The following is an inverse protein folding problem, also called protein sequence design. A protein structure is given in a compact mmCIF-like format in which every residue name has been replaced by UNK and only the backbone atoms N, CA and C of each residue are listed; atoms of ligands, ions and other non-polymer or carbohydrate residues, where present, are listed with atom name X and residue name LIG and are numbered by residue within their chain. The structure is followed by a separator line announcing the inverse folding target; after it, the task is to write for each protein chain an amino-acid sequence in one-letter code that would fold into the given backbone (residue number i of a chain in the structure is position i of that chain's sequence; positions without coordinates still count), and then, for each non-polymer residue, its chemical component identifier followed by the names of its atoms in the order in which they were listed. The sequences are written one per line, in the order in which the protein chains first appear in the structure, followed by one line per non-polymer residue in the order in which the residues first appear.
data_IF_980202321946
#
_entry.id   IF_980202321946
#
_cell.length_a   1.000
_cell.length_b   1.000
_cell.length_c   1.000
_cell.angle_alpha   90.00
_cell.angle_beta   90.00
_cell.angle_gamma   90.00
#
_symmetry.space_group_name_H-M   'P 1'
#
loop_
_entity.id
_entity.type
_entity.pdbx_description
1 polymer ?
#
# COMPACT_ATOMS: atom_id res chain seq x y z
N UNK A 1 -10.93 35.32 16.79
CA UNK A 1 -9.94 33.86 17.01
C UNK A 1 -8.90 34.62 16.66
N UNK A 2 -8.07 34.59 17.89
CA UNK A 2 -6.24 35.11 17.26
C UNK A 2 -5.71 33.24 17.16
N UNK A 3 -5.51 34.40 15.47
CA UNK A 3 -4.44 33.09 14.66
C UNK A 3 -3.09 32.78 15.38
N UNK A 4 -3.41 31.39 16.39
CA UNK A 4 -1.66 31.21 16.36
C UNK A 4 -0.90 30.91 15.46
N UNK A 5 0.04 31.90 15.44
CA UNK A 5 1.23 31.56 14.08
C UNK A 5 1.54 30.09 14.52
N UNK A 6 1.86 29.57 12.72
CA UNK A 6 2.35 28.58 13.08
C UNK A 6 3.20 28.42 12.44
N UNK A 7 4.45 27.60 13.29
CA UNK A 7 5.97 27.78 13.40
C UNK A 7 6.38 27.45 11.79
N UNK A 8 7.51 28.65 11.15
CA UNK A 8 7.55 27.95 10.11
C UNK A 8 9.12 27.39 10.36
N UNK A 9 9.38 26.32 9.52
CA UNK A 9 10.91 25.80 10.04
C UNK A 9 11.49 25.09 8.46
N UNK A 10 13.10 24.90 8.89
CA UNK A 10 13.92 24.33 7.55
C UNK A 10 13.20 22.92 7.43
N UNK A 11 13.22 22.08 6.05
CA UNK A 11 12.84 20.49 5.64
C UNK A 11 14.01 20.05 6.89
N UNK A 12 13.68 18.94 7.49
CA UNK A 12 14.34 17.72 7.77
C UNK A 12 15.60 18.05 7.15
N UNK A 13 17.15 18.39 7.47
CA UNK A 13 18.28 17.51 6.92
C UNK A 13 18.79 15.89 6.83
N UNK A 14 18.31 15.20 7.54
CA UNK A 14 18.43 14.38 7.87
C UNK A 14 16.98 13.53 7.64
N UNK A 15 17.19 12.50 6.53
CA UNK A 15 16.16 11.75 5.81
C UNK A 15 16.03 10.69 6.89
N UNK A 16 14.52 10.62 7.15
CA UNK A 16 14.18 9.23 7.66
C UNK A 16 13.54 8.23 6.87
N UNK A 17 13.41 6.81 6.97
CA UNK A 17 12.61 6.05 6.50
C UNK A 17 11.81 5.48 7.36
N UNK A 18 10.67 4.55 6.55
CA UNK A 18 9.54 4.55 7.56
C UNK A 18 9.13 4.97 8.34
N UNK A 19 8.49 6.30 7.57
CA UNK A 19 7.51 7.60 8.43
C UNK A 19 6.73 7.93 6.82
N UNK A 20 5.54 7.64 7.15
CA UNK A 20 4.55 8.70 6.80
C UNK A 20 4.35 10.10 6.91
N UNK A 21 4.76 11.21 6.05
CA UNK A 21 4.65 12.15 6.10
C UNK A 21 3.20 12.99 5.74
N UNK A 22 2.03 13.52 6.42
CA UNK A 22 1.07 14.10 6.46
C UNK A 22 1.50 15.50 5.76
N UNK A 23 0.75 15.97 4.74
CA UNK A 23 0.94 17.68 4.26
C UNK A 23 -0.22 18.41 3.81
N UNK A 24 -0.31 19.29 3.83
CA UNK A 24 -1.71 20.15 3.49
C UNK A 24 -0.56 21.53 2.15
N UNK A 25 -1.22 21.72 1.52
CA UNK A 25 -0.86 22.97 0.27
C UNK A 25 -2.21 23.72 0.19
N UNK A 26 -2.02 24.61 0.76
CA UNK A 26 -3.62 25.20 1.30
C UNK A 26 -3.65 25.80 0.52
N UNK A 27 -2.75 26.74 -0.57
CA UNK A 27 -3.17 27.37 -1.70
C UNK A 27 -3.91 27.10 -2.77
N UNK A 28 -3.84 25.58 -3.21
CA UNK A 28 -4.12 24.28 -3.95
C UNK A 28 -5.26 23.62 -3.57
N UNK A 29 -5.60 23.89 -2.22
CA UNK A 29 -6.78 22.81 -1.57
C UNK A 29 -6.45 21.62 -1.67
N UNK A 30 -5.14 20.64 -1.79
CA UNK A 30 -4.87 20.01 -1.43
C UNK A 30 -4.16 19.48 -0.54
N UNK A 31 -4.58 18.43 -0.04
CA UNK A 31 -3.43 17.56 1.11
C UNK A 31 -3.02 16.20 0.69
N UNK A 32 -2.06 15.91 1.36
CA UNK A 32 -1.52 14.72 0.57
C UNK A 32 -0.91 14.01 1.86
N UNK A 33 0.26 12.81 1.39
CA UNK A 33 0.80 11.67 2.66
C UNK A 33 1.88 11.59 1.67
N UNK A 34 3.34 11.42 1.89
CA UNK A 34 4.36 11.14 1.38
C UNK A 34 4.95 10.26 2.40
N UNK A 35 5.37 8.96 1.78
CA UNK A 35 6.41 8.00 2.40
C UNK A 35 7.04 7.76 2.12
N UNK A 36 8.34 7.52 2.08
CA UNK A 36 9.65 6.50 1.95
C UNK A 36 10.21 5.67 3.23
N UNK A 37 10.16 4.17 2.61
CA UNK A 37 10.14 2.84 3.21
C UNK A 37 11.41 2.30 3.10
N UNK A 38 12.37 2.06 4.06
CA UNK A 38 13.48 1.58 3.66
C UNK A 38 13.40 0.34 4.77
N UNK A 39 14.02 -0.05 6.17
CA UNK A 39 14.52 -1.03 6.60
C UNK A 39 13.14 -1.93 6.30
N UNK A 40 12.13 -1.64 6.62
CA UNK A 40 10.58 -2.09 6.77
C UNK A 40 10.16 -2.66 5.61
N UNK A 41 10.28 -2.08 4.35
CA UNK A 41 9.98 -2.98 3.00
C UNK A 41 11.03 -4.01 2.95
N UNK A 42 12.05 -3.54 2.81
CA UNK A 42 13.27 -4.49 2.65
C UNK A 42 13.16 -5.90 3.52
N UNK A 43 12.80 -6.22 5.00
CA UNK A 43 12.93 -6.73 5.83
C UNK A 43 11.13 -7.61 5.39
N UNK A 44 10.26 -7.05 4.62
CA UNK A 44 9.03 -7.81 4.06
C UNK A 44 8.99 -8.37 3.07
N UNK A 45 10.16 -7.98 1.40
CA UNK A 45 10.24 -8.37 0.53
C UNK A 45 11.33 -9.56 1.11
N UNK A 46 12.32 -9.57 1.94
CA UNK A 46 13.50 -10.42 2.40
C UNK A 46 13.11 -11.91 2.60
N UNK A 47 11.68 -11.71 3.27
CA UNK A 47 11.14 -13.11 4.17
C UNK A 47 10.99 -13.89 3.27
N UNK A 48 10.79 -13.83 1.55
CA UNK A 48 10.46 -14.63 0.48
C UNK A 48 11.58 -14.40 -0.30
N UNK A 49 12.01 -15.67 -1.40
CA UNK A 49 12.60 -15.73 -2.32
C UNK A 49 11.98 -15.16 -3.42
N UNK A 50 11.33 -14.09 -3.76
CA UNK A 50 10.30 -13.60 -4.85
C UNK A 50 11.49 -13.18 -5.63
N UNK A 51 11.07 -13.81 -7.39
CA UNK A 51 11.80 -12.65 -8.43
C UNK A 51 11.37 -10.70 -8.47
N UNK A 52 12.44 -11.04 -8.83
CA UNK A 52 12.66 -8.75 -8.42
C UNK A 52 11.41 -7.90 -9.96
N UNK A 53 10.77 -8.54 -10.23
CA UNK A 53 9.88 -7.96 -10.50
C UNK A 53 8.07 -8.51 -9.26
N UNK A 54 8.24 -9.52 -9.20
CA UNK A 54 7.16 -9.60 -8.07
C UNK A 54 7.52 -9.09 -6.61
N UNK A 55 8.59 -8.76 -6.45
CA UNK A 55 9.22 -7.86 -5.22
C UNK A 55 8.71 -6.65 -5.60
N UNK A 56 9.30 -5.71 -6.63
CA UNK A 56 8.69 -4.19 -6.99
C UNK A 56 7.32 -4.35 -7.12
N UNK A 57 6.32 -5.30 -7.65
CA UNK A 57 5.08 -5.07 -7.63
C UNK A 57 4.19 -5.41 -6.48
N UNK A 58 4.74 -6.21 -5.56
CA UNK A 58 4.53 -6.39 -3.91
C UNK A 58 5.21 -5.19 -3.24
N UNK A 59 6.09 -4.52 -3.26
CA UNK A 59 6.64 -3.17 -2.69
C UNK A 59 6.01 -2.01 -2.99
N UNK A 60 5.19 -1.53 -4.07
CA UNK A 60 3.69 -1.03 -4.98
C UNK A 60 2.77 -1.41 -3.97
N UNK A 61 2.10 -2.23 -3.57
CA UNK A 61 0.69 -2.66 -3.22
C UNK A 61 1.85 -2.15 -1.70
N UNK A 62 2.64 -2.24 -1.13
CA UNK A 62 2.89 -1.86 0.19
C UNK A 62 2.94 -0.55 0.25
N UNK A 63 3.59 0.31 -0.15
CA UNK A 63 3.77 2.15 -0.45
C UNK A 63 1.87 2.18 -0.56
N UNK A 64 1.57 2.00 -1.49
CA UNK A 64 0.24 2.26 -1.87
C UNK A 64 -0.89 1.73 -0.16
N UNK A 65 -0.87 0.52 0.20
CA UNK A 65 -1.04 0.22 1.15
C UNK A 65 -1.36 1.22 2.53
N UNK A 66 0.23 1.97 2.91
CA UNK A 66 0.70 2.33 3.59
C UNK A 66 0.48 3.81 3.38
N UNK A 67 0.07 4.70 2.15
CA UNK A 67 -0.74 5.96 2.19
C UNK A 67 -1.79 5.69 2.22
N UNK A 68 -3.10 4.82 2.03
CA UNK A 68 -4.18 5.03 1.97
C UNK A 68 -4.40 4.20 3.47
N UNK A 69 -3.75 3.53 3.91
CA UNK A 69 -4.13 2.97 5.32
C UNK A 69 -3.80 4.17 6.63
N UNK A 70 -2.52 4.64 6.06
CA UNK A 70 -2.40 5.91 7.40
C UNK A 70 -2.98 7.37 7.38
N UNK A 71 -4.52 6.88 6.54
CA UNK A 71 -5.51 8.07 5.74
C UNK A 71 -6.78 8.13 7.07
N UNK A 72 -6.75 6.26 7.01
CA UNK A 72 -8.00 6.79 8.08
C UNK A 72 -7.97 7.42 9.41
N UNK A 73 -9.35 7.85 9.53
CA UNK A 73 -9.22 8.69 11.13
C UNK A 73 -9.65 7.84 12.13
N UNK A 74 -9.54 6.51 12.16
CA UNK A 74 -9.88 6.08 13.20
C UNK A 74 -8.81 4.50 13.74
N UNK A 75 -8.89 4.37 14.65
CA UNK A 75 -7.99 3.14 14.93
C UNK A 75 -8.72 1.51 14.07
N UNK A 76 -8.17 1.04 13.36
CA UNK A 76 -8.52 -0.19 12.25
C UNK A 76 -7.73 -1.07 11.45
N UNK A 77 -7.76 -1.48 10.85
CA UNK A 77 -7.22 -2.24 9.94
C UNK A 77 -7.58 -1.85 8.43
N UNK A 78 -6.66 -1.73 7.35
CA UNK A 78 -6.85 -1.38 5.96
C UNK A 78 -6.02 -2.65 5.16
N UNK A 79 -6.57 -3.50 4.34
CA UNK A 79 -6.54 -4.39 3.59
C UNK A 79 -6.35 -4.40 1.98
N UNK A 80 -5.51 -3.83 1.28
CA UNK A 80 -5.10 -3.71 0.03
C UNK A 80 -5.38 -5.80 -0.58
N UNK A 81 -5.97 -5.79 -0.93
CA UNK A 81 -5.93 -7.45 -1.86
C UNK A 81 -6.25 -7.47 -3.32
N UNK A 82 -5.51 -8.23 -3.91
CA UNK A 82 -5.91 -8.25 -5.53
C UNK A 82 -5.90 -9.86 -5.43
N UNK A 83 -6.99 -9.83 -6.86
CA UNK A 83 -7.41 -11.29 -6.99
C UNK A 83 -7.07 -11.19 -8.75
N UNK A 84 -6.56 -12.35 -9.66
CA UNK A 84 -6.30 -12.15 -10.63
C UNK A 84 -5.89 -13.10 -11.28
N UNK A 85 -6.09 -13.04 -12.96
CA UNK A 85 -5.97 -14.30 -13.22
C UNK A 85 -4.67 -14.02 -13.83
N UNK A 86 -3.48 -13.37 -13.88
CA UNK A 86 -2.03 -13.04 -14.03
C UNK A 86 -0.83 -14.36 -13.55
N UNK A 87 0.22 -13.97 -14.06
CA UNK A 87 1.49 -14.96 -12.86
C UNK A 87 1.06 -14.93 -11.81
N UNK A 88 0.60 -13.34 -11.37
CA UNK A 88 0.73 -12.74 -9.75
C UNK A 88 -1.02 -13.07 -9.50
N UNK A 89 -1.48 -13.87 -9.02
CA UNK A 89 -2.55 -14.71 -8.81
C UNK A 89 -3.35 -13.94 -7.62
N UNK A 90 -2.26 -13.83 -6.52
CA UNK A 90 -2.74 -12.50 -5.43
C UNK A 90 -1.64 -11.69 -5.28
N UNK A 91 -2.15 -10.35 -4.41
CA UNK A 91 -1.22 -9.78 -3.54
C UNK A 91 -1.85 -9.32 -2.57
N UNK A 92 -1.42 -9.61 -0.95
CA UNK A 92 -2.25 -8.83 0.29
C UNK A 92 -1.20 -8.29 0.50
N UNK A 93 -1.43 -7.05 1.16
CA UNK A 93 -1.15 -5.84 2.17
C UNK A 93 -2.15 -5.82 2.92
N UNK A 94 -1.92 -5.89 4.92
CA UNK A 94 -2.19 -5.86 5.93
C UNK A 94 -1.60 -4.69 6.65
N UNK A 95 -2.30 -3.56 6.70
CA UNK A 95 -2.16 -2.48 7.40
C UNK A 95 -2.54 -2.40 8.80
N UNK A 96 -2.51 -2.04 10.02
CA UNK A 96 -2.94 -2.11 11.44
C UNK A 96 -2.72 -0.62 11.57
N UNK A 97 -3.51 0.01 12.63
CA UNK A 97 -2.76 1.31 13.04
C UNK A 97 -2.66 0.77 14.16
N UNK A 98 -1.27 1.64 14.51
CA UNK A 98 -0.75 2.80 14.22
C UNK A 98 0.21 2.95 13.19
N UNK A 99 0.55 1.70 12.96
CA UNK A 99 1.69 1.42 11.46
C UNK A 99 1.88 0.17 11.53
N UNK A 100 1.45 -0.75 11.66
CA UNK A 100 2.34 -2.46 11.59
C UNK A 100 1.49 -2.82 9.86
N UNK A 101 2.24 -3.12 9.53
CA UNK A 101 2.09 -3.54 7.97
C UNK A 101 2.81 -5.02 8.03
N UNK A 102 1.84 -5.56 7.06
CA UNK A 102 2.52 -7.41 6.75
C UNK A 102 1.81 -7.28 5.28
N UNK A 103 2.92 -7.41 3.85
CA UNK A 103 2.63 -8.20 2.74
C UNK A 103 2.76 -9.94 2.61
N UNK A 104 2.37 -10.52 1.17
CA UNK A 104 2.45 -11.23 0.89
C UNK A 104 1.99 -11.44 -0.66
N UNK A 105 3.17 -12.29 -1.92
CA UNK A 105 2.41 -12.36 -2.67
C UNK A 105 2.40 -14.08 -2.75
N UNK A 106 1.05 -14.18 -3.79
CA UNK A 106 1.26 -15.77 -4.57
C UNK A 106 1.33 -15.13 -6.04
N UNK A 107 2.12 -16.53 -6.42
CA UNK A 107 2.18 -16.32 -8.05
C UNK A 107 2.45 -17.57 -8.48
N UNK A 108 2.78 -17.53 -9.67
CA UNK A 108 2.92 -18.82 -10.61
C UNK A 108 4.56 -18.77 -10.54
N UNK A 109 5.33 -19.20 -10.21
CA UNK A 109 7.14 -19.26 -10.87
C UNK A 109 6.97 -19.73 -12.15
N UNK A 110 6.75 -20.63 -12.94
CA UNK A 110 7.06 -21.13 -13.61
C UNK A 110 6.86 -19.92 -14.96
N UNK A 111 4.82 -19.32 -14.93
CA UNK A 111 4.62 -18.45 -15.25
C UNK A 111 5.74 -16.68 -15.39
N UNK A 112 5.75 -16.62 -14.37
CA UNK A 112 6.61 -15.55 -14.06
C UNK A 112 7.73 -15.88 -15.28
N UNK A 113 8.65 -16.68 -14.75
CA UNK A 113 9.98 -17.23 -15.28
C UNK A 113 9.95 -16.84 -17.05
N UNK A 114 8.85 -17.24 -17.20
CA UNK A 114 8.71 -17.51 -18.68
C UNK A 114 8.47 -16.15 -19.64
N UNK A 115 8.39 -14.84 -18.38
CA UNK A 115 7.68 -13.30 -18.93
C UNK A 115 9.45 -12.77 -19.34
N UNK A 116 9.70 -12.35 -20.39
CA UNK A 116 10.48 -11.16 -20.72
C UNK A 116 10.21 -9.62 -20.28
N UNK A 117 10.84 -9.19 -19.11
CA UNK A 117 10.58 -7.75 -18.54
C UNK A 117 9.30 -7.74 -18.35
N UNK A 118 8.20 -8.31 -17.72
CA UNK A 118 7.05 -7.94 -17.74
C UNK A 118 6.93 -6.64 -16.81
N UNK A 119 6.07 -6.10 -17.51
CA UNK A 119 4.93 -4.87 -16.71
C UNK A 119 4.28 -5.40 -15.09
N UNK A 120 3.80 -4.34 -14.58
CA UNK A 120 2.75 -5.04 -14.06
C UNK A 120 2.10 -5.42 -13.97
N UNK A 121 0.94 -4.94 -15.74
CA UNK A 121 -0.17 -5.44 -16.24
C UNK A 121 0.04 -7.19 -16.90
N UNK A 122 1.09 -7.03 -17.58
CA UNK A 122 1.42 -8.75 -17.47
C UNK A 122 1.63 -9.30 -16.60
N UNK A 123 1.82 -9.06 -15.20
CA UNK A 123 2.00 -9.92 -14.09
C UNK A 123 0.51 -10.02 -13.32
N UNK A 124 -0.38 -9.00 -13.21
CA UNK A 124 -1.41 -9.09 -12.57
C UNK A 124 -1.93 -9.37 -14.03
N UNK A 125 -2.40 -9.33 -15.42
CA UNK A 125 -3.55 -9.58 -16.17
C UNK A 125 -4.75 -8.57 -15.64
N UNK A 126 -5.73 -9.99 -15.42
CA UNK A 126 -6.86 -9.42 -15.37
C UNK A 126 -7.73 -9.61 -14.16
N UNK A 127 -8.48 -8.84 -13.19
CA UNK A 127 -9.15 -9.11 -12.17
C UNK A 127 -9.77 -8.08 -11.27
N UNK A 128 -9.39 -8.34 -10.19
CA UNK A 128 -9.63 -7.07 -9.02
C UNK A 128 -8.77 -6.43 -7.99
N UNK A 129 -9.13 -5.73 -7.74
CA UNK A 129 -8.33 -4.72 -6.82
C UNK A 129 -9.74 -4.42 -5.47
N UNK A 130 -10.03 -4.96 -4.27
CA UNK A 130 -10.13 -5.38 -3.20
C UNK A 130 -9.42 -4.25 -2.04
N UNK A 131 -10.01 -2.82 -1.47
CA UNK A 131 -9.72 -2.23 -0.57
C UNK A 131 -10.80 -2.38 0.44
N UNK A 132 -10.46 -2.95 1.22
CA UNK A 132 -10.90 -3.02 2.82
C UNK A 132 -10.86 -2.98 4.15
N UNK A 133 -11.77 -1.72 4.43
CA UNK A 133 -11.98 -1.13 6.05
C UNK A 133 -12.58 -2.07 7.24
N UNK A 134 -12.22 -2.38 8.26
CA UNK A 134 -12.28 -3.35 8.93
C UNK A 134 -12.27 -2.35 10.66
N UNK A 135 -12.93 -1.99 11.39
CA UNK A 135 -12.97 -1.11 12.46
C UNK A 135 -13.15 -1.81 13.13
N UNK A 136 -13.18 -3.05 13.38
CA UNK A 136 -13.22 -3.93 14.84
C UNK A 136 -14.87 -4.27 14.69
N UNK A 137 -15.17 -5.53 15.88
CA UNK A 137 -15.95 -6.47 15.60
C UNK A 137 -17.54 -5.52 15.51
N UNK A 138 -17.05 -4.45 16.36
CA UNK A 138 -18.93 -3.81 16.42
C UNK A 138 -19.21 -2.75 15.34
N UNK A 139 -18.41 -2.88 14.21
CA UNK A 139 -18.46 -1.64 13.04
C UNK A 139 -19.07 -3.19 11.81
N UNK A 140 -19.45 -2.87 10.84
CA UNK A 140 -19.77 -3.60 9.65
C UNK A 140 -18.09 -3.00 8.78
N UNK A 141 -17.67 -4.40 8.01
CA UNK A 141 -16.44 -4.19 6.96
C UNK A 141 -16.73 -3.08 6.10
N UNK A 142 -16.20 -2.19 5.78
CA UNK A 142 -16.57 -1.78 4.14
C UNK A 142 -15.61 -1.99 3.17
N UNK A 143 -15.59 -2.46 2.06
CA UNK A 143 -15.09 -3.52 0.89
C UNK A 143 -15.40 -2.57 -0.22
N UNK A 144 -14.52 -2.09 -0.92
CA UNK A 144 -15.13 -1.36 -2.09
C UNK A 144 -13.62 -2.35 -3.51
N UNK A 145 -14.30 -2.24 -4.59
CA UNK A 145 -13.58 -3.11 -5.57
C UNK A 145 -13.45 -2.20 -6.97
N UNK A 146 -12.31 -2.27 -7.15
CA UNK A 146 -12.03 -1.73 -8.41
C UNK A 146 -11.78 -3.30 -9.57
N UNK A 147 -11.96 -2.49 -11.11
CA UNK A 147 -11.52 -3.65 -11.71
C UNK A 147 -10.19 -3.72 -12.24
N UNK A 148 -9.38 -4.76 -12.10
CA UNK A 148 -8.44 -4.66 -13.08
C UNK A 148 -7.87 -4.81 -14.15
N UNK A 149 -7.47 -3.96 -15.62
CA UNK A 149 -7.58 -4.39 -16.51
C UNK A 149 -6.32 -4.10 -17.50
N UNK A 150 -5.43 -4.61 -17.08
CA UNK A 150 -4.20 -4.30 -17.33
C UNK A 150 -3.45 -3.26 -17.33
N UNK A 151 -3.63 -2.65 -16.52
CA UNK A 151 -2.90 -1.10 -16.02
C UNK A 151 -2.22 -1.33 -14.63
N UNK A 152 -1.54 -0.39 -13.85
CA UNK A 152 -0.92 -0.49 -13.09
C UNK A 152 -1.50 -0.37 -11.37
N UNK A 153 -1.03 -0.16 -10.75
CA UNK A 153 -1.76 -0.04 -8.94
C UNK A 153 -1.97 1.38 -8.61
N UNK A 154 -0.65 2.04 -9.21
CA UNK A 154 -1.60 3.70 -9.20
C UNK A 154 -2.71 3.90 -10.40
N UNK A 155 -2.92 3.84 -11.31
CA UNK A 155 -4.33 3.46 -12.34
C UNK A 155 -5.43 3.03 -11.72
N UNK A 156 -5.22 1.83 -10.74
CA UNK A 156 -6.29 0.94 -10.15
C UNK A 156 -6.60 1.68 -8.98
N UNK A 157 -5.61 2.75 -8.21
CA UNK A 157 -5.84 3.37 -6.97
C UNK A 157 -7.03 4.64 -7.35
N UNK A 158 -6.34 5.39 -8.50
CA UNK A 158 -6.86 6.70 -9.02
C UNK A 158 -8.85 6.22 -9.45
N UNK A 159 -8.65 4.76 -10.29
CA UNK A 159 -10.45 4.89 -10.41
C UNK A 159 -10.66 4.95 -9.05
N UNK A 160 -10.47 3.89 -8.58
CA UNK A 160 -11.24 3.44 -7.02
C UNK A 160 -11.52 4.70 -6.41
N UNK A 161 -10.78 5.87 -6.36
CA UNK A 161 -11.04 7.11 -5.72
C UNK A 161 -12.08 7.91 -6.59
N UNK A 162 -11.57 7.89 -7.78
CA UNK A 162 -12.63 8.87 -8.44
C UNK A 162 -14.44 7.90 -8.21
N UNK A 163 -14.49 6.64 -8.49
CA UNK A 163 -15.98 5.90 -8.41
C UNK A 163 -16.52 5.72 -7.53
N UNK A 164 -15.65 5.39 -5.88
CA UNK A 164 -16.24 4.84 -4.99
C UNK A 164 -16.34 5.89 -3.73
N UNK A 165 -15.15 7.34 -3.74
CA UNK A 165 -14.84 8.27 -2.99
C UNK A 165 -15.24 9.45 -3.22
N UNK A 166 -15.47 9.31 -4.78
CA UNK A 166 -15.54 10.98 -5.73
C UNK A 166 -14.62 12.08 -5.07
N UNK A 167 -13.23 11.37 -4.27
CA UNK A 167 -12.07 12.58 -4.57
C UNK A 167 -11.15 12.42 -5.03
N UNK A 168 -10.97 13.39 -6.14
CA UNK A 168 -9.66 13.81 -7.07
C UNK A 168 -8.47 13.31 -6.14
N UNK A 169 -8.04 12.22 -6.92
CA UNK A 169 -6.77 11.71 -6.07
C UNK A 169 -5.65 11.47 -6.70
N UNK A 170 -4.39 12.04 -6.71
CA UNK A 170 -3.27 11.45 -7.05
C UNK A 170 -2.32 10.40 -6.77
N UNK A 171 -1.15 9.10 -7.29
CA UNK A 171 -0.86 8.65 -6.84
C UNK A 171 0.38 8.55 -7.22
N UNK A 172 2.08 8.78 -6.88
CA UNK A 172 3.30 7.89 -7.21
C UNK A 172 3.32 7.05 -6.18
N UNK A 173 4.29 5.97 -6.81
CA UNK A 173 4.75 4.79 -6.27
C UNK A 173 5.96 4.48 -7.47
N UNK A 174 7.02 4.40 -6.16
CA UNK A 174 8.50 3.63 -6.91
C UNK A 174 9.09 2.53 -5.81
N UNK A 175 9.52 1.52 -6.72
CA UNK A 175 9.88 0.42 -5.82
C UNK A 175 11.00 -0.18 -6.41
N UNK A 176 12.23 0.09 -5.92
CA UNK A 176 13.55 -0.19 -6.73
C UNK A 176 15.13 -0.74 -5.60
N UNK A 177 15.56 -1.84 -5.60
CA UNK A 177 16.58 -1.99 -5.80
C UNK A 177 17.68 -1.47 -5.27
N UNK A 178 18.28 -0.42 -4.25
CA UNK A 178 19.92 -0.16 -3.61
C UNK A 178 20.68 -1.07 -3.53
N UNK A 179 21.84 -0.99 -4.32
CA UNK A 179 23.13 -1.28 -4.14
C UNK A 179 23.88 -0.52 -3.41
N UNK A 180 24.17 -0.38 -2.62
CA UNK A 180 25.50 0.17 -1.06
C UNK A 180 26.64 -0.47 -1.36
N UNK A 181 27.92 -0.04 -1.32
CA UNK A 181 28.72 -0.81 -0.93
C UNK A 181 28.94 -0.77 0.30
N UNK A 182 29.30 -1.98 1.26
CA UNK A 182 29.17 -2.52 2.48
C UNK A 182 30.64 -2.96 2.65
N UNK A 183 31.11 -3.34 3.96
CA UNK A 183 32.21 -4.17 3.92
C UNK A 183 32.14 -5.47 3.89
N UNK A 184 32.67 -6.09 2.88
CA UNK A 184 32.83 -7.29 2.48
C UNK A 184 31.96 -7.62 1.34
N UNK A 185 31.37 -6.50 0.17
CA UNK A 185 31.03 -6.69 -0.95
C UNK A 185 29.74 -5.29 -1.05
N UNK A 186 28.94 -5.48 -1.98
CA UNK A 186 27.34 -4.96 -2.72
C UNK A 186 26.33 -5.48 -1.23
N UNK A 187 25.95 -4.58 -0.80
CA UNK A 187 24.73 -4.84 0.15
C UNK A 187 23.36 -4.66 -0.78
N UNK A 188 22.64 -5.20 -0.91
CA UNK A 188 21.67 -5.02 -1.61
C UNK A 188 20.22 -5.11 -0.41
N UNK A 189 19.22 -4.00 -0.89
CA UNK A 189 18.06 -3.35 -0.26
C UNK A 189 17.00 -3.05 -1.02
N UNK A 190 16.02 -3.37 -0.59
CA UNK A 190 15.05 -2.54 -1.22
C UNK A 190 14.66 -1.29 -0.57
N UNK A 191 14.09 -0.40 -1.39
CA UNK A 191 13.63 1.07 -1.24
C UNK A 191 11.98 0.90 -1.96
N UNK A 192 11.49 1.88 -1.62
CA UNK A 192 9.96 2.06 -1.52
C UNK A 192 9.73 3.14 -1.53
N UNK A 193 8.70 4.27 -2.38
CA UNK A 193 8.39 5.37 -2.00
C UNK A 193 7.44 5.71 -2.64
N UNK A 194 6.49 6.73 -1.80
CA UNK A 194 5.28 7.12 -2.67
C UNK A 194 4.95 8.25 -2.42
N UNK A 195 3.85 9.03 -3.10
CA UNK A 195 3.31 9.84 -2.86
C UNK A 195 1.46 9.88 -3.09
N UNK A 196 0.87 10.81 -2.48
CA UNK A 196 -0.56 10.65 -2.45
C UNK A 196 -1.10 12.05 -2.29
N UNK A 197 -1.64 12.88 -3.16
CA UNK A 197 -2.04 14.35 -3.73
C UNK A 197 -4.04 13.68 -3.48
N UNK A 198 -4.74 14.54 -2.70
CA UNK A 198 -5.86 14.30 -2.95
C UNK A 198 -6.40 16.13 -3.04
N UNK A 199 -7.46 16.39 -3.88
CA UNK A 199 -8.19 17.65 -3.81
C UNK A 199 -9.60 17.58 -3.18
N UNK A 200 -9.52 18.99 -2.38
CA UNK A 200 -10.31 18.47 -1.17
C UNK A 200 -10.94 20.82 -1.12
N UNK A 201 -11.41 20.68 -1.86
CA UNK A 201 -12.07 22.06 -2.41
C UNK A 201 -12.66 22.52 -0.98
N UNK A 202 -12.52 23.84 -0.07
CA UNK A 202 -13.54 24.00 0.95
C UNK A 202 -15.04 24.93 0.25
N UNK A 203 -15.37 25.01 -1.08
CA UNK A 203 -16.46 25.66 -1.78
C UNK A 203 -17.28 24.93 -2.17
N UNK A 204 -18.01 24.64 -2.48
CA UNK A 204 -19.17 23.62 -2.72
C UNK A 204 -19.12 23.97 -4.45
N UNK A 205 -19.03 24.96 -5.36
CA UNK A 205 -18.94 25.36 -6.72
C UNK A 205 -17.72 24.38 -7.23
N UNK A 206 -16.26 24.53 -6.21
CA UNK A 206 -15.14 23.81 -7.19
C UNK A 206 -15.16 22.31 -6.30
N UNK A 207 -15.93 21.74 -5.43
CA UNK A 207 -16.36 20.39 -5.23
C UNK A 207 -16.74 19.87 -6.62
N UNK A 208 -17.74 20.44 -7.48
CA UNK A 208 -18.25 19.51 -8.58
C UNK A 208 -17.75 18.71 -9.43
N UNK A 209 -17.93 17.49 -9.17
CA UNK A 209 -17.51 16.40 -10.25
C UNK A 209 -18.41 16.17 -10.99
N UNK A 210 -17.82 15.53 -12.37
CA UNK A 210 -18.50 15.72 -13.50
C UNK A 210 -19.75 14.40 -13.27
N UNK A 211 -20.88 14.39 -13.52
CA UNK A 211 -21.78 13.26 -13.12
C UNK A 211 -20.88 12.46 -13.93
N UNK A 212 -20.67 10.73 -12.90
CA UNK A 212 -20.35 9.36 -13.12
C UNK A 212 -21.41 8.79 -14.35
N UNK A 213 -21.38 8.46 -15.57
CA UNK A 213 -22.31 7.94 -16.26
C UNK A 213 -22.47 6.43 -15.54
N UNK A 214 -24.19 6.61 -15.16
CA UNK A 214 -24.59 5.08 -14.16
C UNK A 214 -24.40 4.19 -15.19
N UNK A 215 -23.89 4.26 -16.73
CA UNK A 215 -24.16 2.93 -17.16
C UNK A 215 -25.52 2.32 -18.33
N UNK A 216 -26.74 2.99 -17.96
CA UNK A 216 -27.48 3.23 -18.54
C UNK A 216 -28.06 4.02 -19.45
N UNK A 217 -27.61 5.12 -19.98
CA UNK A 217 -27.44 6.06 -20.61
C UNK A 217 -28.00 6.04 -21.93
N UNK A 218 -29.04 6.70 -22.52
CA UNK A 218 -29.23 6.64 -24.13
C UNK A 218 -28.09 6.63 -24.58
N UNK A 219 -27.98 5.56 -25.67
CA UNK A 219 -27.11 5.67 -27.12
C UNK A 219 -27.26 7.47 -27.44
N UNK A 220 -26.14 8.39 -27.63
CA UNK A 220 -26.07 9.75 -27.49
C UNK A 220 -26.34 10.32 -26.72
N UNK A 221 -26.14 10.09 -25.44
CA UNK A 221 -25.96 11.27 -24.49
C UNK A 221 -24.52 11.78 -24.22
N UNK A 222 -24.78 13.22 -24.19
CA UNK A 222 -23.47 13.99 -24.37
C UNK A 222 -22.96 13.73 -23.09
N UNK A 223 -21.73 13.46 -22.32
CA UNK A 223 -21.52 13.72 -20.94
C UNK A 223 -21.51 15.02 -20.37
N UNK A 224 -21.61 15.06 -19.16
CA UNK A 224 -21.47 16.65 -19.16
C UNK A 224 -20.05 16.88 -18.49
N UNK A 225 -19.58 17.79 -19.31
CA UNK A 225 -18.29 18.01 -18.93
C UNK A 225 -18.01 19.25 -18.31
N UNK A 226 -17.77 19.02 -16.53
CA UNK A 226 -17.29 20.19 -15.85
C UNK A 226 -15.69 20.42 -15.79
N UNK A 227 -15.30 21.41 -16.70
CA UNK A 227 -13.74 21.57 -16.36
C UNK A 227 -13.02 21.28 -15.09
N UNK A 228 -11.77 20.59 -15.23
CA UNK A 228 -11.04 20.52 -13.90
C UNK A 228 -10.50 21.80 -13.07
N UNK A 229 -10.72 21.70 -12.12
CA UNK A 229 -10.19 22.83 -11.16
C UNK A 229 -8.61 23.09 -11.36
N UNK A 230 -8.23 24.32 -12.01
CA UNK A 230 -7.31 24.87 -12.15
C UNK A 230 -6.10 24.55 -11.13
N UNK A 231 -6.51 24.42 -9.85
CA UNK A 231 -5.53 24.53 -8.58
C UNK A 231 -4.92 23.17 -8.61
N UNK A 232 -6.09 21.68 -9.16
CA UNK A 232 -6.00 20.43 -9.45
C UNK A 232 -4.87 20.01 -10.47
N UNK A 233 -5.67 20.79 -11.79
CA UNK A 233 -4.35 20.35 -13.02
C UNK A 233 -3.24 20.88 -12.37
N UNK A 234 -2.88 22.05 -11.39
CA UNK A 234 -1.26 22.59 -11.48
C UNK A 234 -0.70 21.93 -10.35
N UNK A 235 -1.44 20.91 -8.96
CA UNK A 235 -1.42 20.42 -8.18
C UNK A 235 -0.80 18.63 -8.99
N UNK A 236 -1.61 18.24 -10.22
CA UNK A 236 -1.44 16.84 -10.74
C UNK A 236 -0.27 17.38 -11.42
N UNK A 237 0.50 18.49 -12.16
CA UNK A 237 0.98 18.41 -12.94
C UNK A 237 2.37 18.67 -12.03
N UNK A 238 2.79 19.32 -10.94
CA UNK A 238 3.51 18.93 -10.11
C UNK A 238 3.94 17.45 -9.83
N UNK A 239 3.31 17.21 -9.22
CA UNK A 239 3.28 15.29 -9.26
C UNK A 239 3.92 14.58 -10.33
N UNK A 240 3.47 15.31 -11.47
CA UNK A 240 4.12 14.29 -12.37
C UNK A 240 5.09 14.63 -12.79
N UNK A 241 6.32 15.85 -12.17
CA UNK A 241 7.52 15.72 -11.94
C UNK A 241 8.42 15.12 -11.49
N UNK A 242 7.66 14.38 -10.59
CA UNK A 242 8.52 13.98 -9.31
C UNK A 242 8.91 12.33 -9.88
N UNK A 243 10.33 12.24 -9.94
CA UNK A 243 11.34 11.12 -10.96
C UNK A 243 10.66 10.00 -9.44
N UNK A 244 11.42 8.76 -9.83
CA UNK A 244 11.09 7.80 -8.90
C UNK A 244 12.47 7.90 -8.25
N UNK A 245 13.38 8.32 -8.36
CA UNK A 245 14.77 8.50 -7.85
C UNK A 245 14.62 9.26 -6.77
N UNK A 246 13.87 10.15 -7.40
CA UNK A 246 13.75 11.78 -5.79
C UNK A 246 13.11 10.71 -4.60
N UNK A 247 11.90 9.80 -4.81
CA UNK A 247 10.69 9.32 -3.67
C UNK A 247 11.92 8.22 -3.41
N UNK A 248 13.19 7.81 -4.30
CA UNK A 248 13.37 6.76 -3.14
C UNK A 248 14.96 6.96 -2.52
N UNK A 249 15.22 8.23 -3.16
CA UNK A 249 16.65 8.85 -2.77
C UNK A 249 17.10 8.94 -1.20
N UNK A 250 18.23 8.32 -0.37
CA UNK A 250 18.12 8.17 0.77
C UNK A 250 18.69 9.30 1.18
N UNK A 251 19.62 10.55 0.79
CA UNK A 251 19.72 11.48 1.03
C UNK A 251 18.95 12.91 0.49
N UNK A 252 17.67 12.38 0.23
CA UNK A 252 16.68 13.56 -0.30
C UNK A 252 15.74 13.24 1.08
N UNK A 253 15.45 14.30 2.03
CA UNK A 253 14.43 13.94 2.87
C UNK A 253 12.78 13.95 2.02
N UNK A 254 12.31 13.12 2.89
CA UNK A 254 10.71 13.62 2.59
C UNK A 254 10.13 14.82 2.67
N UNK A 255 10.21 15.79 3.60
CA UNK A 255 10.02 17.12 3.74
C UNK A 255 10.52 18.03 2.58
N UNK A 256 12.09 17.59 2.33
CA UNK A 256 12.85 18.62 1.20
C UNK A 256 12.15 18.25 -0.25
N UNK A 257 11.23 16.83 -0.59
CA UNK A 257 10.88 16.45 -1.71
C UNK A 257 9.72 17.37 -2.12
N UNK A 258 8.74 17.42 -0.69
CA UNK A 258 7.83 18.19 -0.38
C UNK A 258 7.98 19.78 -0.87
N UNK A 259 9.23 20.33 0.04
CA UNK A 259 9.33 21.90 -0.56
C UNK A 259 9.53 21.88 -1.85
N UNK A 260 10.38 20.91 -2.12
CA UNK A 260 11.29 21.41 -3.80
C UNK A 260 10.15 21.26 -4.89
N UNK A 261 8.78 20.30 -4.54
CA UNK A 261 7.35 20.27 -4.98
C UNK A 261 6.54 21.84 -5.27
N UNK A 262 6.21 22.31 -3.86
CA UNK A 262 5.29 23.09 -3.79
C UNK A 262 5.74 24.20 -2.67
N UNK A 263 7.08 24.95 -2.95
CA UNK A 263 8.05 26.03 -2.63
C UNK A 263 7.15 27.27 -2.89
N UNK A 264 6.54 27.56 -3.94
CA UNK A 264 5.80 28.55 -4.12
C UNK A 264 4.58 28.72 -4.23
N UNK A 265 4.08 27.64 -3.49
CA UNK A 265 2.73 27.85 -2.48
C UNK A 265 2.63 27.88 -1.28
N UNK A 266 3.85 27.06 -0.61
CA UNK A 266 3.84 26.90 0.85
C UNK A 266 3.69 25.34 1.11
N UNK A 267 3.93 24.71 1.72
CA UNK A 267 3.42 23.22 2.25
C UNK A 267 3.54 23.18 3.91
N UNK A 268 2.64 22.97 4.01
CA UNK A 268 2.57 22.56 5.52
C UNK A 268 2.31 20.88 5.55
N UNK A 269 3.79 20.41 6.26
CA UNK A 269 3.94 19.39 7.42
C UNK A 269 3.33 18.94 8.24
N UNK A 270 2.63 18.26 8.42
CA UNK A 270 2.05 17.69 9.83
C UNK A 270 2.96 16.62 10.78
N UNK A 271 2.70 16.43 11.97
CA UNK A 271 3.38 14.94 12.61
C UNK A 271 3.61 13.59 11.60
N UNK A 272 4.76 13.52 11.70
CA UNK A 272 5.13 12.22 11.16
C UNK A 272 4.67 10.96 12.03
N UNK A 273 4.36 9.78 11.21
CA UNK A 273 3.50 8.47 11.43
C UNK A 273 4.71 7.38 11.48
N UNK A 274 5.64 6.63 12.44
CA UNK A 274 6.39 5.52 11.77
C UNK A 274 5.20 4.31 11.73
N UNK A 275 6.00 3.70 10.54
CA UNK A 275 5.80 1.86 10.40
C UNK A 275 6.68 0.83 10.58
N UNK A 276 5.74 -0.10 10.86
CA UNK A 276 7.01 -1.58 10.77
C UNK A 276 6.24 -2.54 10.30
N UNK A 277 7.36 -3.18 10.03
CA UNK A 277 6.86 -4.96 9.43
C UNK A 277 6.65 -5.68 10.68
N UNK A 278 5.39 -5.84 11.03
CA UNK A 278 4.93 -6.45 11.90
C UNK A 278 4.15 -7.63 11.70
N UNK A 279 4.41 -8.77 11.86
CA UNK A 279 3.25 -9.86 11.37
C UNK A 279 2.80 -10.28 12.97
N UNK A 280 1.22 -10.82 12.32
CA UNK A 280 0.49 -10.73 13.80
C UNK A 280 0.65 -12.00 14.45
N UNK A 281 1.41 -13.60 13.46
CA UNK A 281 1.53 -14.21 13.98
C UNK A 281 1.82 -15.07 15.50
N UNK A 282 1.09 -15.65 15.78
CA UNK A 282 1.67 -16.31 16.79
C UNK A 282 1.44 -18.20 17.09
N UNK A 283 2.34 -18.34 18.08
CA UNK A 283 2.13 -20.22 18.55
C UNK A 283 0.96 -20.29 18.85
N UNK A 284 0.15 -19.43 19.33
CA UNK A 284 -1.16 -19.54 19.76
C UNK A 284 -2.15 -19.34 19.38
N UNK A 285 -1.73 -18.42 17.93
CA UNK A 285 -2.74 -18.40 16.83
C UNK A 285 -2.93 -19.38 16.07
N UNK A 286 -1.92 -20.38 15.19
CA UNK A 286 -1.58 -21.57 14.91
C UNK A 286 -2.45 -22.43 15.89
N UNK A 287 -1.99 -22.46 16.90
CA UNK A 287 -2.80 -23.53 17.80
C UNK A 287 -4.38 -23.91 17.61
N UNK A 288 -4.69 -22.50 17.62
CA UNK A 288 -5.93 -22.29 17.31
C UNK A 288 -6.53 -22.43 16.03
N UNK A 289 -5.76 -21.85 15.14
CA UNK A 289 -6.38 -22.75 13.54
C UNK A 289 -6.41 -24.31 13.72
N UNK A 290 -4.97 -24.75 14.09
CA UNK A 290 -5.10 -26.48 14.47
C UNK A 290 -6.63 -27.01 15.14
N UNK A 291 -6.91 -26.07 16.12
CA UNK A 291 -8.07 -26.71 16.76
C UNK A 291 -9.48 -26.65 16.12
N UNK A 292 -9.54 -25.66 15.00
CA UNK A 292 -10.92 -25.54 14.18
C UNK A 292 -10.91 -27.15 13.22
N UNK A 293 -9.69 -27.33 12.94
CA UNK A 293 -9.85 -28.89 12.31
C UNK A 293 -10.47 -30.04 13.27
N UNK A 294 -11.33 -30.95 12.68
CA UNK A 294 -11.29 -32.45 13.51
C UNK A 294 -10.39 -33.05 14.02
N UNK A 295 -10.51 -33.71 14.75
CA UNK A 295 -9.68 -34.73 15.55
C UNK A 295 -8.97 -35.82 14.12
N UNK A 296 -9.57 -36.16 13.29
CA UNK A 296 -9.45 -37.22 12.34
C UNK A 296 -7.87 -36.40 11.32
N UNK A 297 -8.73 -34.73 10.87
CA UNK A 297 -8.24 -34.20 10.12
C UNK A 297 -6.77 -33.76 10.56
N UNK A 298 -6.55 -33.59 11.72
CA UNK A 298 -5.34 -32.96 12.86
C UNK A 298 -4.28 -34.69 12.77
N UNK A 299 -4.96 -35.59 12.81
CA UNK A 299 -4.11 -37.32 12.91
C UNK A 299 -3.65 -36.98 11.63
N UNK A 300 -4.68 -36.77 10.67
CA UNK A 300 -3.97 -36.83 8.24
C UNK A 300 -2.75 -35.81 8.56
N UNK A 301 -2.94 -34.58 9.45
CA UNK A 301 -1.87 -33.54 9.05
C UNK A 301 -0.49 -34.21 10.15
N UNK A 302 -0.39 -35.16 10.99
CA UNK A 302 0.89 -35.39 11.46
C UNK A 302 1.41 -36.33 10.40
N UNK A 303 3.07 -35.48 9.95
CA UNK A 303 4.05 -36.19 9.25
C UNK A 303 5.55 -36.55 10.36
N UNK A 304 5.94 -37.32 10.58
CA UNK A 304 7.06 -37.41 11.77
C UNK A 304 6.72 -37.25 12.92
N UNK A 305 5.43 -37.38 13.06
CA UNK A 305 5.15 -37.08 14.86
C UNK A 305 5.05 -35.38 15.21
N UNK A 306 5.31 -34.82 13.93
CA UNK A 306 5.07 -33.60 14.08
C UNK A 306 4.09 -32.79 12.97
N UNK A 307 3.53 -31.54 13.10
CA UNK A 307 2.43 -30.98 12.34
C UNK A 307 3.65 -29.63 12.02
N UNK A 308 3.70 -29.04 11.06
CA UNK A 308 4.82 -27.85 10.53
C UNK A 308 3.80 -27.06 9.58
N UNK A 309 3.78 -25.67 10.84
CA UNK A 309 3.01 -24.87 9.58
C UNK A 309 3.49 -23.36 9.49
N UNK A 310 3.80 -23.20 7.80
CA UNK A 310 4.62 -21.54 7.76
C UNK A 310 3.30 -20.80 7.50
N UNK A 311 3.95 -19.44 8.31
CA UNK A 311 2.84 -18.24 8.12
C UNK A 311 3.45 -17.46 6.64
N UNK A 312 2.67 -17.73 6.23
CA UNK A 312 2.52 -17.51 4.62
C UNK A 312 3.14 -15.37 4.75
N UNK A 313 2.57 -15.15 5.32
CA UNK A 313 2.89 -13.45 5.77
C UNK A 313 4.54 -13.44 6.00
N UNK A 314 4.70 -13.72 6.93
CA UNK A 314 6.27 -13.92 7.44
C UNK A 314 7.39 -15.24 7.66
N UNK A 315 7.10 -16.19 6.65
CA UNK A 315 7.83 -17.35 6.62
C UNK A 315 8.23 -18.33 7.53
N UNK A 316 7.78 -17.52 9.32
CA UNK A 316 8.51 -18.49 10.36
C UNK A 316 7.10 -19.63 10.34
N UNK A 317 8.37 -20.66 10.26
CA UNK A 317 7.87 -22.43 10.64
C UNK A 317 7.40 -22.02 12.41
N UNK A 318 6.03 -22.70 12.64
CA UNK A 318 5.71 -23.10 13.94
C UNK A 318 5.29 -24.73 13.68
N UNK A 319 6.21 -25.73 14.69
CA UNK A 319 6.40 -26.73 14.71
C UNK A 319 5.51 -27.35 15.72
N UNK A 320 4.48 -28.15 15.44
CA UNK A 320 4.10 -28.56 16.80
C UNK A 320 4.00 -30.43 17.36
N UNK A 321 4.16 -30.88 18.32
CA UNK A 321 4.17 -32.22 18.46
C UNK A 321 2.74 -32.89 17.95
N UNK A 322 2.74 -34.18 17.60
CA UNK A 322 1.43 -34.74 17.74
C UNK A 322 0.54 -34.91 19.13
N UNK A 323 1.11 -34.50 20.35
CA UNK A 323 0.54 -34.35 21.91
C UNK A 323 -0.09 -33.13 21.83
N UNK A 324 0.35 -32.37 21.38
CA UNK A 324 0.14 -30.51 21.44
C UNK A 324 -1.16 -30.80 20.58
N UNK A 325 -1.71 -31.57 19.77
CA UNK A 325 -2.37 -31.09 18.69
C UNK A 325 -3.49 -32.44 18.66
N UNK A 326 -3.21 -33.34 18.83
CA UNK A 326 -3.86 -34.70 19.05
C UNK A 326 -5.43 -34.53 20.26
N UNK A 327 -4.26 -33.74 21.14
CA UNK A 327 -4.60 -34.09 22.82
C UNK A 327 -3.85 -35.42 22.86
N UNK A 328 -3.74 -36.06 24.67
CA UNK A 328 -2.91 -36.73 25.44
C UNK A 328 -3.60 -38.14 25.18
N UNK A 329 -2.59 -38.67 24.16
CA UNK A 329 -2.88 -40.19 23.89
C UNK A 329 -3.32 -40.69 25.14
N UNK A 330 -4.38 -41.39 25.29
CA UNK A 330 -4.42 -42.36 26.77
C UNK A 330 -3.91 -43.64 26.82
#
# INVERSE_FOLDING_TARGET
MTETPIPSREPDTVPHDDLVIPFEVAALDVRGRAVRLGPMVDDILARHDYPTVVSRLLGEAVVLTVLLGSSLKFDGRFILQTQTDGPVRMLVVDWRSPGLVRAYAQFDHDAVAALANPSDADLLGRGHLAMTIDQGADMTRYQGLVALGGGTLEEAAHEYFLRSEQIPTRVRLAVAEEFAAAAGGARRRWRAGGLMLQFLPKSTERMRSPDLDPGDAPEGTVPHEVPEDEAWVEGQALVATVEDLELLDPALSTERLLYRLFHEHGVRVFRAAAVEAKCSCSRERVAGILGSFSAEERVAMVEDGRIGVTCEFCNTRYTFTADEVTGPTA
#
